data_IF_926967242751
#
_entry.id   IF_926967242751
#
_cell.length_a   1.000
_cell.length_b   1.000
_cell.length_c   1.000
_cell.angle_alpha   90.00
_cell.angle_beta   90.00
_cell.angle_gamma   90.00
#
_symmetry.space_group_name_H-M   'P 1'
#
loop_
_entity.id
_entity.type
_entity.pdbx_description
1 polymer ?
#
# COMPACT_ATOMS: atom_id res chain seq x y z
N UNK A 1 25.00 -9.60 41.20
CA UNK A 1 25.84 -8.51 41.53
C UNK A 1 26.93 -8.89 40.89
N UNK A 2 27.34 -8.61 39.32
CA UNK A 2 28.89 -8.26 38.53
C UNK A 2 28.52 -7.80 37.56
N UNK A 3 28.30 -6.27 37.43
CA UNK A 3 29.14 -5.15 36.34
C UNK A 3 29.99 -5.39 35.65
N UNK A 4 30.16 -5.71 34.29
CA UNK A 4 30.78 -4.99 33.77
C UNK A 4 30.27 -4.44 32.20
N UNK A 5 30.32 -2.77 31.37
CA UNK A 5 30.04 -2.53 30.72
C UNK A 5 31.21 -2.98 29.48
N UNK A 6 31.08 -2.34 28.37
CA UNK A 6 32.29 -1.99 27.33
C UNK A 6 31.62 -1.26 26.00
N UNK A 7 31.82 0.07 26.42
CA UNK A 7 31.85 1.08 24.90
C UNK A 7 32.76 0.20 23.73
N UNK A 8 31.98 0.87 22.42
CA UNK A 8 32.97 1.16 21.39
C UNK A 8 32.11 2.00 20.84
N UNK A 9 32.64 2.86 20.67
CA UNK A 9 31.95 3.86 19.42
C UNK A 9 32.92 3.82 18.12
N UNK A 10 32.17 3.90 16.99
CA UNK A 10 32.87 3.76 15.82
C UNK A 10 32.26 5.31 14.45
N UNK A 11 33.13 6.15 14.64
CA UNK A 11 33.00 7.25 14.32
C UNK A 11 33.43 7.16 12.73
N UNK A 12 32.70 8.39 11.87
CA UNK A 12 32.97 8.79 10.54
C UNK A 12 32.76 7.49 9.70
N UNK A 13 32.42 7.88 8.06
CA UNK A 13 33.38 8.76 7.43
C UNK A 13 31.55 9.64 6.96
N UNK A 14 32.29 10.79 6.39
CA UNK A 14 31.36 11.83 4.94
C UNK A 14 32.11 11.26 4.00
N UNK A 15 30.94 11.48 2.89
CA UNK A 15 31.60 11.49 1.65
C UNK A 15 31.00 12.49 0.95
N UNK A 16 31.65 13.52 0.77
CA UNK A 16 30.26 14.71 -0.58
C UNK A 16 31.35 14.53 -1.49
N UNK A 17 30.40 14.21 -2.42
CA UNK A 17 30.50 14.12 -3.84
C UNK A 17 30.18 15.53 -4.73
N UNK A 18 31.29 16.20 -5.21
CA UNK A 18 31.47 17.67 -6.22
C UNK A 18 30.68 17.80 -7.19
N UNK A 19 30.67 18.66 -7.84
CA UNK A 19 29.37 18.80 -9.26
C UNK A 19 30.03 18.87 -10.02
N UNK A 20 30.18 17.54 -11.12
CA UNK A 20 30.88 18.35 -12.75
C UNK A 20 30.22 19.29 -13.39
N UNK A 21 30.38 20.37 -14.11
CA UNK A 21 30.03 21.39 -14.64
C UNK A 21 30.49 20.88 -16.12
N UNK A 22 29.50 21.47 -17.52
CA UNK A 22 29.32 21.07 -18.46
C UNK A 22 30.59 21.44 -19.58
N UNK A 23 30.58 20.54 -20.53
CA UNK A 23 30.90 20.95 -21.42
C UNK A 23 30.43 20.93 -23.02
N UNK A 24 29.76 22.32 -23.69
CA UNK A 24 28.67 22.43 -24.74
C UNK A 24 29.82 22.74 -25.59
N UNK A 25 30.01 21.89 -26.39
CA UNK A 25 31.10 21.96 -28.23
C UNK A 25 29.70 23.22 -28.94
N UNK A 26 30.10 24.09 -29.00
CA UNK A 26 29.81 25.47 -29.87
C UNK A 26 29.72 24.86 -31.20
N UNK A 27 29.05 25.07 -32.29
CA UNK A 27 29.02 24.82 -33.49
C UNK A 27 28.27 26.36 -33.78
N UNK A 28 29.12 27.62 -34.56
CA UNK A 28 28.94 28.62 -35.02
C UNK A 28 28.40 28.88 -36.48
N UNK A 29 27.01 29.09 -36.74
CA UNK A 29 26.71 29.11 -38.21
C UNK A 29 25.83 29.98 -38.40
N UNK A 30 26.64 31.30 -39.09
CA UNK A 30 25.78 32.81 -38.73
C UNK A 30 25.07 32.67 -40.49
N UNK A 31 24.04 33.15 -40.25
CA UNK A 31 23.25 34.35 -41.01
C UNK A 31 21.72 33.85 -41.25
N UNK A 32 21.09 34.72 -40.57
CA UNK A 32 19.41 35.30 -40.92
C UNK A 32 18.57 36.06 -39.87
N UNK A 33 18.22 36.84 -39.84
CA UNK A 33 17.59 37.31 -38.90
C UNK A 33 16.08 37.46 -40.07
N UNK A 34 14.60 37.45 -39.07
CA UNK A 34 14.19 37.70 -38.20
C UNK A 34 13.24 36.46 -37.82
N UNK A 35 11.87 37.07 -37.22
CA UNK A 35 11.71 38.24 -36.13
C UNK A 35 12.18 37.61 -34.33
N UNK A 36 10.96 38.58 -33.37
CA UNK A 36 11.01 38.30 -32.05
C UNK A 36 10.10 37.68 -31.83
N UNK A 37 10.54 35.82 -31.67
CA UNK A 37 9.43 35.10 -31.05
C UNK A 37 9.30 35.09 -29.78
N UNK A 38 7.92 36.01 -29.37
CA UNK A 38 7.34 35.96 -27.82
C UNK A 38 7.22 34.38 -27.18
N UNK A 39 8.13 34.66 -26.61
CA UNK A 39 8.25 33.07 -25.74
C UNK A 39 6.89 33.02 -24.81
N UNK A 40 6.41 31.65 -25.35
CA UNK A 40 5.52 30.77 -24.74
C UNK A 40 6.27 30.36 -23.67
N UNK A 41 5.89 30.89 -21.87
CA UNK A 41 6.32 30.73 -20.96
C UNK A 41 5.29 29.72 -20.94
N UNK A 42 5.78 28.73 -21.24
CA UNK A 42 5.10 27.27 -20.80
C UNK A 42 4.77 27.17 -19.19
N UNK A 43 4.29 28.28 -19.05
CA UNK A 43 3.29 27.70 -17.37
C UNK A 43 2.99 26.58 -16.94
N UNK A 44 3.86 26.35 -16.19
CA UNK A 44 3.67 24.83 -15.18
C UNK A 44 2.18 24.34 -15.52
N UNK A 45 1.51 23.97 -16.02
CA UNK A 45 0.53 23.14 -16.21
C UNK A 45 1.08 21.82 -15.11
N UNK A 46 1.13 21.99 -13.94
CA UNK A 46 1.21 20.63 -12.94
C UNK A 46 -0.32 20.23 -13.34
N UNK A 47 -0.53 19.04 -14.05
CA UNK A 47 -1.28 17.83 -14.49
C UNK A 47 -2.23 18.06 -12.43
N UNK A 48 -3.19 18.64 -12.49
CA UNK A 48 -4.45 18.26 -11.43
C UNK A 48 -4.63 16.96 -11.19
N UNK A 49 -3.95 16.26 -10.64
CA UNK A 49 -4.03 14.88 -10.29
C UNK A 49 -5.35 14.92 -10.23
N UNK A 50 -6.44 14.73 -10.35
CA UNK A 50 -8.00 14.62 -9.99
C UNK A 50 -7.63 13.76 -8.49
N UNK A 51 -8.24 14.32 -7.46
CA UNK A 51 -8.18 13.54 -6.26
C UNK A 51 -9.22 12.09 -6.53
N UNK A 52 -8.67 10.71 -6.25
CA UNK A 52 -9.65 9.80 -6.38
C UNK A 52 -11.48 10.13 -5.85
N UNK A 53 -12.06 10.23 -5.79
CA UNK A 53 -13.19 10.65 -5.45
C UNK A 53 -13.63 9.14 -4.78
N UNK A 54 -14.10 9.21 -3.62
CA UNK A 54 -14.66 8.23 -3.03
C UNK A 54 -15.95 7.25 -3.77
N UNK A 55 -15.97 6.40 -3.76
CA UNK A 55 -16.99 6.03 -4.93
C UNK A 55 -18.38 5.83 -4.19
N UNK A 56 -18.99 5.80 -4.67
CA UNK A 56 -20.56 5.63 -4.26
C UNK A 56 -20.92 4.17 -3.59
N UNK A 57 -21.97 3.74 -2.86
CA UNK A 57 -22.19 2.80 -1.93
C UNK A 57 -22.22 1.72 -2.51
N UNK A 58 -22.98 1.59 -3.99
CA UNK A 58 -23.11 0.70 -4.95
C UNK A 58 -21.98 0.14 -5.04
N UNK A 59 -21.17 0.94 -5.65
CA UNK A 59 -19.79 0.56 -6.04
C UNK A 59 -18.73 -0.11 -4.62
N UNK A 60 -18.93 0.66 -3.86
CA UNK A 60 -18.23 0.23 -3.35
C UNK A 60 -18.74 -1.34 -1.92
N UNK A 61 -19.80 -1.94 -2.02
CA UNK A 61 -20.61 -2.44 -1.88
C UNK A 61 -19.81 -3.82 -2.60
N UNK A 62 -19.65 -3.65 -4.37
CA UNK A 62 -19.17 -4.35 -5.81
C UNK A 62 -17.54 -4.35 -5.16
N UNK A 63 -16.71 -3.44 -4.63
CA UNK A 63 -15.53 -3.45 -4.21
C UNK A 63 -15.27 -4.88 -3.03
N UNK A 64 -16.17 -4.16 -1.81
CA UNK A 64 -16.35 -5.05 -0.86
C UNK A 64 -16.59 -7.00 -0.99
N UNK A 65 -17.60 -7.08 -1.96
CA UNK A 65 -17.70 -8.32 -1.98
C UNK A 65 -16.66 -9.04 -3.29
N UNK A 66 -16.06 -8.28 -4.20
CA UNK A 66 -14.63 -8.91 -4.66
C UNK A 66 -13.70 -8.80 -4.01
N UNK A 67 -13.40 -8.03 -3.05
CA UNK A 67 -12.48 -8.36 -1.87
C UNK A 67 -12.39 -9.16 -1.07
N UNK A 68 -13.48 -9.62 -0.84
CA UNK A 68 -13.90 -10.74 0.03
C UNK A 68 -13.34 -12.06 -0.79
N UNK A 69 -14.63 -12.17 -1.80
CA UNK A 69 -14.01 -13.25 -2.79
C UNK A 69 -12.77 -13.44 -3.00
N UNK A 70 -11.68 -12.90 -3.50
CA UNK A 70 -10.32 -12.72 -3.78
C UNK A 70 -9.24 -13.10 -2.59
N UNK A 71 -10.27 -12.49 -1.31
CA UNK A 71 -9.57 -13.07 0.05
C UNK A 71 -9.70 -14.37 0.45
N UNK A 72 -10.76 -14.47 0.10
CA UNK A 72 -11.43 -16.30 0.75
C UNK A 72 -10.34 -17.03 -0.88
N UNK A 73 -10.48 -16.79 -1.67
CA UNK A 73 -9.34 -17.77 -2.19
C UNK A 73 -7.77 -17.80 -2.07
N UNK A 74 -7.62 -16.72 -1.93
CA UNK A 74 -5.87 -17.18 -1.32
C UNK A 74 -5.83 -17.30 0.05
N UNK A 75 -7.05 -17.42 1.15
CA UNK A 75 -6.75 -18.21 2.15
C UNK A 75 -6.49 -19.11 2.02
N UNK A 76 -7.61 -20.11 1.20
CA UNK A 76 -7.81 -21.35 0.70
C UNK A 76 -6.55 -22.22 -0.38
N UNK A 77 -5.90 -21.11 -1.00
CA UNK A 77 -4.80 -21.43 -1.81
C UNK A 77 -3.15 -21.44 -0.36
N UNK A 78 -3.65 -20.53 0.55
CA UNK A 78 -2.78 -20.79 1.39
C UNK A 78 -2.83 -22.20 2.41
N UNK A 79 -4.19 -22.31 2.73
CA UNK A 79 -4.28 -23.61 3.43
C UNK A 79 -3.86 -24.65 3.09
N UNK A 80 -4.26 -25.08 1.73
CA UNK A 80 -3.60 -25.98 0.67
C UNK A 80 -2.22 -26.34 0.49
N UNK A 81 -0.92 -25.30 1.32
CA UNK A 81 0.37 -25.94 1.05
C UNK A 81 0.49 -24.75 0.05
N UNK A 82 0.49 -23.45 -0.41
CA UNK A 82 0.43 -22.57 -1.07
C UNK A 82 2.16 -22.45 -0.79
N UNK A 83 2.95 -22.96 -2.14
CA UNK A 83 4.05 -23.40 -2.34
C UNK A 83 5.36 -23.26 -1.27
N UNK A 84 5.46 -24.76 -0.94
CA UNK A 84 6.67 -24.73 0.55
C UNK A 84 7.89 -24.01 -0.49
N UNK A 85 8.45 -23.40 0.68
CA UNK A 85 9.77 -22.43 0.44
C UNK A 85 10.69 -24.05 0.95
N UNK A 86 11.63 -23.74 -0.02
CA UNK A 86 13.23 -24.97 0.14
C UNK A 86 13.94 -24.37 1.35
N UNK A 87 13.94 -23.06 1.68
CA UNK A 87 14.79 -22.27 2.28
C UNK A 87 14.28 -22.00 3.87
N UNK A 88 14.97 -22.78 4.74
CA UNK A 88 14.56 -22.10 6.42
C UNK A 88 14.19 -21.37 6.29
N UNK A 89 12.68 -20.88 7.28
CA UNK A 89 13.14 -19.28 7.66
C UNK A 89 12.55 -18.22 6.39
N UNK A 90 12.83 -18.27 5.37
CA UNK A 90 11.76 -17.70 4.11
C UNK A 90 10.26 -18.28 3.95
N UNK A 91 9.62 -16.59 4.20
CA UNK A 91 8.39 -16.64 3.85
C UNK A 91 8.06 -16.98 2.28
N UNK A 92 6.73 -17.99 2.44
CA UNK A 92 6.42 -18.57 1.31
C UNK A 92 5.69 -17.55 0.34
N UNK A 93 5.97 -18.15 -1.37
CA UNK A 93 5.00 -17.08 -2.50
C UNK A 93 3.56 -16.60 -2.06
N UNK A 94 3.04 -18.38 -1.82
CA UNK A 94 1.40 -17.96 -0.96
C UNK A 94 1.47 -17.23 -0.02
N UNK A 95 2.20 -17.45 1.26
CA UNK A 95 1.87 -16.06 2.10
C UNK A 95 2.15 -14.71 1.34
N UNK A 96 3.13 -14.66 1.06
CA UNK A 96 3.43 -13.17 -0.04
C UNK A 96 2.33 -12.72 -0.41
N UNK A 97 1.59 -13.42 -1.10
CA UNK A 97 0.26 -13.23 -2.10
C UNK A 97 -0.76 -13.25 -0.80
N UNK A 98 -0.83 -14.03 0.03
CA UNK A 98 -1.98 -13.76 1.36
C UNK A 98 -1.73 -12.43 1.63
N UNK A 99 -0.95 -12.53 1.83
CA UNK A 99 -0.25 -11.00 2.54
C UNK A 99 -0.62 -9.64 2.03
N UNK A 100 0.27 -9.51 0.83
CA UNK A 100 -0.45 -9.04 -0.61
C UNK A 100 -2.17 -8.52 -0.70
N UNK A 101 -2.72 -9.68 -1.07
CA UNK A 101 -4.62 -9.57 -0.87
C UNK A 101 -4.84 -8.87 0.40
N UNK A 102 -4.58 -9.05 1.82
CA UNK A 102 -5.19 -8.57 3.04
C UNK A 102 -4.89 -7.15 2.29
N UNK A 103 -3.77 -6.30 2.15
CA UNK A 103 -3.61 -5.29 2.03
C UNK A 103 -4.44 -4.65 1.41
N UNK A 104 -4.68 -5.62 0.01
CA UNK A 104 -5.40 -4.82 -0.86
C UNK A 104 -6.61 -5.19 -0.64
N UNK A 105 -7.45 -5.72 0.44
CA UNK A 105 -8.59 -5.60 0.93
C UNK A 105 -8.87 -4.36 2.20
N UNK A 106 -7.61 -4.38 2.68
CA UNK A 106 -7.63 -2.89 3.64
C UNK A 106 -7.86 -2.06 2.76
N UNK A 107 -6.83 -1.49 1.71
CA UNK A 107 -7.34 -0.30 0.88
C UNK A 107 -8.43 -0.15 0.32
N UNK A 108 -9.12 -1.65 0.07
CA UNK A 108 -11.27 -1.76 -0.26
C UNK A 108 -11.51 -0.81 0.81
N UNK A 109 -11.25 -1.32 2.08
CA UNK A 109 -12.15 -0.93 3.02
C UNK A 109 -11.94 0.40 3.06
N UNK A 110 -10.82 1.28 3.47
CA UNK A 110 -9.82 2.47 3.33
C UNK A 110 -10.98 3.53 2.95
N UNK A 111 -11.63 2.93 1.45
CA UNK A 111 -12.03 3.63 0.12
C UNK A 111 -13.93 3.94 0.22
N UNK A 112 -14.05 3.75 1.77
CA UNK A 112 -15.75 3.69 2.19
C UNK A 112 -16.02 5.14 1.87
N UNK A 113 -17.42 5.31 1.29
CA UNK A 113 -18.29 6.41 1.19
C UNK A 113 -18.30 7.39 2.20
N UNK A 114 -17.93 8.37 1.86
CA UNK A 114 -18.17 9.64 2.73
C UNK A 114 -19.15 10.27 3.96
N UNK A 115 -20.59 9.29 3.53
CA UNK A 115 -21.49 8.74 4.29
C UNK A 115 -21.77 8.09 5.01
N UNK A 116 -20.68 7.02 5.01
CA UNK A 116 -20.70 5.73 5.67
C UNK A 116 -19.02 5.51 6.26
N UNK A 117 -18.11 6.10 6.00
CA UNK A 117 -17.08 6.50 6.80
C UNK A 117 -17.26 7.14 7.95
N UNK A 118 -17.10 7.10 9.09
CA UNK A 118 -16.92 7.50 10.60
C UNK A 118 -18.25 7.07 11.28
N UNK A 119 -19.41 5.92 10.33
CA UNK A 119 -20.11 4.98 11.62
C UNK A 119 -19.00 3.97 12.24
N UNK A 120 -19.63 3.88 13.37
CA UNK A 120 -19.24 3.02 14.27
C UNK A 120 -18.76 1.41 13.74
N UNK A 121 -19.74 0.73 13.31
CA UNK A 121 -19.24 -0.25 12.62
C UNK A 121 -17.97 -0.57 11.55
N UNK A 122 -18.02 0.72 10.91
CA UNK A 122 -16.38 1.37 10.19
C UNK A 122 -15.00 1.39 10.81
N UNK A 123 -15.33 2.25 11.64
CA UNK A 123 -14.33 2.27 12.48
C UNK A 123 -13.61 1.26 13.64
N UNK A 124 -15.29 0.60 14.13
CA UNK A 124 -14.87 -0.67 14.65
C UNK A 124 -13.82 -1.64 13.24
N UNK A 125 -14.00 -1.95 12.61
CA UNK A 125 -13.75 -3.21 11.32
C UNK A 125 -12.11 -2.02 11.13
N UNK A 126 -11.94 -1.35 10.79
CA UNK A 126 -10.79 -0.64 10.76
C UNK A 126 -9.72 -0.45 11.87
N UNK A 127 -10.60 -0.76 13.19
CA UNK A 127 -9.41 -0.73 14.13
C UNK A 127 -9.23 -2.51 14.12
N UNK A 128 -9.58 -3.38 14.01
CA UNK A 128 -9.87 -4.47 13.78
C UNK A 128 -8.64 -5.09 12.86
N UNK A 129 -8.39 -4.42 11.02
CA UNK A 129 -8.58 -4.71 10.33
C UNK A 129 -6.43 -3.88 10.37
N UNK A 130 -6.90 -3.14 11.12
CA UNK A 130 -5.05 -2.79 11.48
C UNK A 130 -4.66 -3.48 12.52
N UNK A 131 -5.14 -4.02 13.66
CA UNK A 131 -3.96 -4.64 14.29
C UNK A 131 -4.33 -5.73 13.46
N UNK A 132 -4.93 -6.89 12.91
CA UNK A 132 -4.80 -8.17 12.24
C UNK A 132 -3.64 -7.66 10.77
N UNK A 133 -3.48 -6.38 10.59
CA UNK A 133 -2.22 -6.24 9.62
C UNK A 133 -0.99 -6.11 10.30
N UNK A 134 -1.01 -5.61 11.69
CA UNK A 134 0.02 -5.64 11.96
C UNK A 134 0.87 -6.57 12.86
N UNK A 135 0.05 -8.05 12.89
CA UNK A 135 -0.10 -9.31 13.24
C UNK A 135 1.40 -9.84 12.12
N UNK A 136 0.46 -9.22 10.45
CA UNK A 136 1.33 -9.57 9.36
C UNK A 136 2.44 -9.09 8.92
N UNK A 137 3.12 -8.33 9.94
CA UNK A 137 4.09 -7.53 9.72
C UNK A 137 5.64 -8.66 8.58
N UNK A 138 6.66 -8.31 8.34
CA UNK A 138 7.34 -8.40 7.48
C UNK A 138 8.52 -9.69 8.08
N UNK A 139 8.45 -9.65 9.58
CA UNK A 139 9.43 -9.92 10.16
C UNK A 139 9.43 -10.99 10.99
N UNK A 140 8.21 -11.99 11.29
CA UNK A 140 8.29 -13.02 11.88
C UNK A 140 7.00 -13.94 11.81
N UNK A 141 6.37 -13.53 10.74
CA UNK A 141 5.37 -14.26 10.37
C UNK A 141 5.04 -15.76 9.84
N UNK A 142 4.81 -16.53 11.21
CA UNK A 142 4.48 -17.99 10.59
C UNK A 142 3.68 -18.56 10.22
N UNK A 143 3.40 -19.09 8.91
CA UNK A 143 2.61 -19.32 8.16
C UNK A 143 0.77 -19.79 8.69
N UNK A 144 0.78 -20.64 9.81
CA UNK A 144 -0.53 -20.51 10.42
C UNK A 144 -0.75 -19.37 10.86
N UNK A 145 -0.20 -18.58 11.53
CA UNK A 145 -0.82 -17.55 12.17
C UNK A 145 -0.81 -16.44 11.08
N UNK A 146 -0.64 -16.44 9.95
CA UNK A 146 -1.21 -15.63 8.84
C UNK A 146 -2.26 -15.64 8.20
N UNK A 147 -2.30 -17.06 8.08
CA UNK A 147 -3.51 -17.70 8.21
C UNK A 147 -4.88 -17.31 8.53
N UNK A 148 -4.83 -17.31 10.17
CA UNK A 148 -5.17 -17.13 10.89
C UNK A 148 -5.88 -15.14 11.37
N UNK A 149 -4.55 -14.32 11.18
CA UNK A 149 -4.69 -13.04 10.78
C UNK A 149 -5.68 -12.70 9.50
N UNK A 150 -5.37 -13.55 8.29
CA UNK A 150 -6.29 -13.23 7.24
C UNK A 150 -7.95 -13.76 7.51
N UNK A 151 -8.24 -14.47 8.20
CA UNK A 151 -9.08 -14.92 8.56
C UNK A 151 -10.02 -14.20 9.03
N UNK A 152 -9.55 -13.42 10.67
CA UNK A 152 -9.98 -12.01 10.81
C UNK A 152 -10.12 -11.11 9.86
N UNK A 153 -9.07 -10.73 9.23
CA UNK A 153 -9.36 -9.45 8.22
C UNK A 153 -10.44 -9.79 7.27
N UNK A 154 -10.70 -11.29 6.78
CA UNK A 154 -11.96 -11.72 6.06
C UNK A 154 -13.46 -11.21 6.55
N UNK A 155 -13.33 -11.88 7.73
CA UNK A 155 -14.45 -11.30 8.61
C UNK A 155 -14.81 -10.22 8.87
N UNK A 156 -13.63 -9.15 9.25
CA UNK A 156 -14.06 -7.96 9.49
C UNK A 156 -14.79 -7.17 8.18
N UNK A 157 -14.04 -7.31 6.69
CA UNK A 157 -14.57 -6.84 5.65
C UNK A 157 -16.26 -7.62 5.71
N UNK A 158 -16.37 -8.47 6.62
CA UNK A 158 -17.69 -9.14 5.96
C UNK A 158 -18.63 -8.61 7.07
N UNK A 159 -18.47 -7.97 7.74
CA UNK A 159 -19.02 -7.11 9.23
C UNK A 159 -19.24 -5.84 8.29
N UNK A 160 -18.06 -5.62 7.86
CA UNK A 160 -18.63 -4.08 6.71
C UNK A 160 -19.46 -3.94 6.04
N UNK A 161 -19.58 -5.15 4.78
CA UNK A 161 -20.10 -5.55 3.63
C UNK A 161 -21.58 -5.32 4.36
N UNK A 162 -22.04 -5.90 5.44
CA UNK A 162 -23.24 -5.90 5.99
C UNK A 162 -23.56 -4.97 6.36
N UNK A 163 -22.56 -4.30 7.39
CA UNK A 163 -23.09 -2.67 7.74
C UNK A 163 -23.51 -1.75 6.33
N UNK A 164 -22.50 -1.89 5.46
CA UNK A 164 -22.83 -0.87 4.52
C UNK A 164 -24.49 -1.22 3.42
N UNK A 165 -24.29 -2.49 3.08
CA UNK A 165 -25.49 -2.64 2.78
C UNK A 165 -26.79 -2.48 3.45
N UNK A 166 -26.78 -2.35 4.51
CA UNK A 166 -27.87 -2.01 5.78
C UNK A 166 -27.88 -0.30 5.71
N UNK A 167 -26.86 0.14 5.21
CA UNK A 167 -27.00 1.47 4.93
C UNK A 167 -27.36 1.78 3.73
N UNK A 168 -27.46 1.13 2.75
CA UNK A 168 -28.09 1.68 1.24
C UNK A 168 -29.54 1.67 1.55
N UNK A 169 -30.14 2.81 0.78
CA UNK A 169 -31.21 3.17 0.35
C UNK A 169 -32.25 2.21 -0.15
N UNK A 170 -33.24 1.52 0.79
CA UNK A 170 -34.17 0.41 -0.07
C UNK A 170 -34.79 1.04 -1.39
#
# INVERSE_FOLDING_TARGET
>A
MRANPRLVAALLALGLAPLATSDARAQAGTAGTPPAAVTPSARDANPVTPTPQAPDLPTYLGMLDRGIGDLRQEISRAESGGGRTTQPGATSPGMIHLMQKVRESWQIAERAPRGFNGNAEYDQTMRDMRARFSELGPQHVEAPQAVESARGALQSLEKLRQAAAASAPS
#
